data_IF_497044195049
#
_entry.id   IF_497044195049
#
_cell.length_a   1.000
_cell.length_b   1.000
_cell.length_c   1.000
_cell.angle_alpha   90.00
_cell.angle_beta   90.00
_cell.angle_gamma   90.00
#
_symmetry.space_group_name_H-M   'P 1'
#
loop_
_entity.id
_entity.type
_entity.pdbx_description
1 polymer ?
#
# COMPACT_ATOMS: atom_id res chain seq x y z
N UNK A 1 8.12 -32.58 19.78
CA UNK A 1 9.05 -31.39 19.81
C UNK A 1 8.56 -30.07 19.92
N UNK A 2 8.11 -29.68 20.58
CA UNK A 2 7.37 -28.08 21.06
C UNK A 2 7.89 -27.33 20.12
N UNK A 3 7.23 -26.44 19.47
CA UNK A 3 7.27 -25.51 18.18
C UNK A 3 7.47 -23.80 19.36
N UNK A 4 8.36 -23.57 19.52
CA UNK A 4 8.00 -22.03 20.30
C UNK A 4 7.43 -21.15 19.71
N UNK A 5 7.05 -20.95 18.77
CA UNK A 5 6.35 -19.98 17.77
C UNK A 5 5.02 -19.42 18.62
N UNK A 6 4.04 -20.06 19.20
CA UNK A 6 2.75 -19.90 19.28
C UNK A 6 2.48 -19.53 21.39
N UNK A 7 3.79 -18.54 21.62
CA UNK A 7 3.27 -17.70 22.94
C UNK A 7 3.35 -16.37 22.91
N UNK A 8 2.43 -15.84 23.20
CA UNK A 8 2.24 -13.91 23.42
C UNK A 8 1.49 -13.22 22.56
N UNK A 9 0.35 -12.93 21.92
CA UNK A 9 -0.19 -11.78 22.09
C UNK A 9 -1.57 -11.67 22.72
N UNK A 10 -1.63 -10.84 23.62
CA UNK A 10 -2.73 -10.39 24.47
C UNK A 10 -3.12 -9.18 24.65
N UNK A 11 -3.50 -7.96 24.48
CA UNK A 11 -4.52 -6.93 24.61
C UNK A 11 -3.57 -5.56 24.14
N UNK A 12 -4.09 -4.95 23.16
CA UNK A 12 -4.03 -3.67 23.38
C UNK A 12 -5.97 -3.22 22.74
N UNK A 13 -6.90 -2.76 23.75
CA UNK A 13 -8.51 -2.81 23.74
C UNK A 13 -8.28 -0.65 23.25
N UNK A 14 -8.63 -0.97 21.70
CA UNK A 14 -8.83 0.71 21.84
C UNK A 14 -10.44 0.87 22.33
N UNK A 15 -10.48 1.73 23.46
CA UNK A 15 -12.41 2.46 23.78
C UNK A 15 -11.86 3.55 23.04
N UNK A 16 -12.39 4.39 22.41
CA UNK A 16 -12.74 5.69 21.94
C UNK A 16 -14.34 5.95 21.87
N UNK A 17 -14.81 6.66 23.30
CA UNK A 17 -16.32 6.84 23.35
C UNK A 17 -16.34 8.91 23.66
N UNK A 18 -17.82 9.24 23.09
CA UNK A 18 -17.98 10.62 23.59
C UNK A 18 -17.03 11.78 23.10
N UNK A 19 -17.65 13.27 22.10
CA UNK A 19 -19.16 13.41 22.55
C UNK A 19 -19.50 14.58 21.47
N UNK A 20 -20.72 14.68 21.55
CA UNK A 20 -21.27 15.77 20.67
C UNK A 20 -21.07 16.95 19.59
N UNK A 21 -21.76 16.96 18.75
CA UNK A 21 -22.33 18.45 18.00
C UNK A 21 -22.61 19.16 18.93
N UNK A 22 -22.57 20.59 18.72
CA UNK A 22 -23.82 21.18 18.43
C UNK A 22 -24.32 22.34 17.55
N UNK A 23 -25.18 21.93 16.00
CA UNK A 23 -26.09 23.13 16.14
C UNK A 23 -25.80 24.34 15.49
N UNK A 24 -26.07 25.11 14.44
CA UNK A 24 -26.69 26.36 14.06
C UNK A 24 -26.09 28.12 14.22
N UNK A 25 -26.19 28.29 13.57
CA UNK A 25 -27.12 29.67 12.77
C UNK A 25 -26.33 30.63 11.51
N UNK A 26 -27.33 30.96 11.03
CA UNK A 26 -27.61 31.51 9.90
C UNK A 26 -27.35 33.22 9.68
N UNK A 27 -26.80 33.95 8.67
CA UNK A 27 -27.73 34.97 8.11
C UNK A 27 -26.84 35.82 7.17
N UNK A 28 -27.13 36.55 5.90
CA UNK A 28 -26.66 37.70 5.68
C UNK A 28 -26.27 37.02 4.29
N UNK A 29 -27.34 37.19 2.81
CA UNK A 29 -27.83 38.87 2.42
C UNK A 29 -26.14 38.80 1.29
N UNK A 30 -26.72 38.41 -0.20
CA UNK A 30 -26.34 39.60 -1.50
C UNK A 30 -25.58 40.40 -1.29
N UNK A 31 -25.19 40.66 -2.50
CA UNK A 31 -24.68 41.97 -3.31
C UNK A 31 -24.28 41.34 -4.82
N UNK A 32 -24.73 41.83 -5.63
CA UNK A 32 -24.51 42.11 -7.29
C UNK A 32 -23.49 42.71 -7.22
N UNK A 33 -22.30 42.77 -8.50
CA UNK A 33 -21.42 43.47 -9.19
C UNK A 33 -21.35 43.15 -10.55
N UNK A 34 -21.99 43.80 -11.26
CA UNK A 34 -22.00 44.04 -13.12
C UNK A 34 -20.73 45.27 -13.01
N UNK A 35 -20.59 44.79 -14.51
CA UNK A 35 -19.60 45.41 -15.39
C UNK A 35 -18.00 45.94 -14.73
N UNK A 36 -16.71 45.61 -15.92
CA UNK A 36 -17.31 46.36 -16.86
C UNK A 36 -16.15 45.38 -18.32
N UNK A 37 -16.23 45.20 -19.36
CA UNK A 37 -15.98 46.05 -20.68
C UNK A 37 -14.15 46.68 -20.75
N UNK A 38 -13.07 45.71 -20.83
CA UNK A 38 -12.19 46.98 -22.05
C UNK A 38 -11.37 46.48 -22.92
N UNK A 39 -11.11 46.47 -24.48
CA UNK A 39 -11.08 45.78 -25.05
C UNK A 39 -9.53 46.62 -25.50
N UNK A 40 -8.65 46.30 -26.64
CA UNK A 40 -7.60 46.20 -27.03
C UNK A 40 -6.75 46.03 -26.31
N UNK A 41 -5.42 45.40 -26.56
CA UNK A 41 -4.96 44.79 -28.93
C UNK A 41 -3.59 45.14 -28.58
N UNK A 42 -2.86 43.42 -28.86
CA UNK A 42 -1.78 43.65 -29.45
C UNK A 42 -1.62 42.57 -30.76
N UNK A 43 -1.46 41.94 -31.60
CA UNK A 43 -0.92 40.86 -32.22
C UNK A 43 0.69 41.29 -32.23
N UNK A 44 1.58 40.08 -32.18
CA UNK A 44 2.81 39.74 -32.77
C UNK A 44 2.82 38.42 -32.71
N UNK A 45 3.69 38.16 -33.86
CA UNK A 45 3.47 36.36 -34.40
C UNK A 45 4.64 35.91 -33.70
N UNK A 46 4.83 34.83 -33.83
CA UNK A 46 5.60 33.79 -34.24
C UNK A 46 7.46 33.39 -33.24
N UNK A 47 7.12 32.49 -32.64
CA UNK A 47 8.07 30.98 -32.75
C UNK A 47 7.80 30.21 -32.38
N UNK A 48 7.90 28.79 -32.64
CA UNK A 48 7.43 27.35 -32.37
C UNK A 48 9.12 27.41 -31.24
N UNK A 49 8.58 27.41 -29.77
CA UNK A 49 9.07 26.46 -29.12
C UNK A 49 9.10 25.47 -28.56
N UNK A 50 9.89 24.05 -29.19
CA UNK A 50 9.43 22.76 -28.94
C UNK A 50 9.85 22.51 -27.91
N UNK A 51 8.80 22.20 -27.10
CA UNK A 51 8.57 21.95 -25.88
C UNK A 51 8.85 20.24 -26.24
N UNK A 52 10.37 19.66 -26.16
CA UNK A 52 10.36 17.88 -25.76
C UNK A 52 10.40 18.29 -24.56
N UNK A 53 8.81 17.12 -24.09
CA UNK A 53 8.56 16.99 -22.62
C UNK A 53 10.30 16.01 -22.52
N UNK A 54 11.28 16.74 -21.90
CA UNK A 54 12.26 15.71 -20.89
C UNK A 54 11.38 14.99 -19.93
N UNK A 55 11.12 14.16 -20.40
CA UNK A 55 10.75 12.72 -19.49
C UNK A 55 11.81 12.50 -18.53
N UNK A 56 11.62 13.40 -17.14
CA UNK A 56 12.54 12.61 -15.95
C UNK A 56 11.83 11.39 -15.85
N UNK A 57 12.63 10.73 -15.98
CA UNK A 57 12.46 9.31 -15.84
C UNK A 57 13.16 9.40 -14.05
N UNK A 58 12.13 9.07 -13.62
CA UNK A 58 12.72 8.77 -11.94
C UNK A 58 13.22 7.65 -12.43
N UNK A 59 14.34 8.16 -11.71
CA UNK A 59 15.76 7.13 -11.98
C UNK A 59 15.05 6.43 -10.48
N UNK A 60 14.61 5.51 -9.88
CA UNK A 60 14.42 4.77 -8.97
C UNK A 60 15.66 4.38 -8.49
N UNK A 61 15.99 4.89 -7.47
CA UNK A 61 17.45 5.17 -7.41
C UNK A 61 17.37 3.30 -6.83
N UNK A 62 18.42 2.50 -6.78
CA UNK A 62 18.75 1.03 -6.34
C UNK A 62 19.33 1.58 -5.05
N UNK A 63 18.03 1.73 -4.43
CA UNK A 63 19.00 1.88 -2.48
C UNK A 63 19.19 0.41 -2.59
N UNK A 64 20.57 0.52 -2.07
CA UNK A 64 21.54 -0.27 -1.10
C UNK A 64 21.21 -1.84 -1.13
N UNK A 65 19.45 -1.64 -0.81
CA UNK A 65 18.83 -2.97 -0.05
C UNK A 65 18.19 -3.38 -0.99
N UNK A 66 18.35 -3.46 -2.43
CA UNK A 66 17.22 -4.44 -3.34
C UNK A 66 17.19 -4.01 -4.58
N UNK A 67 16.28 -4.71 -5.83
CA UNK A 67 15.85 -4.51 -6.53
C UNK A 67 14.59 -4.97 -6.93
N UNK A 68 13.72 -3.88 -7.46
CA UNK A 68 12.53 -4.27 -7.98
C UNK A 68 13.05 -5.25 -9.12
N UNK A 69 11.65 -6.58 -9.49
CA UNK A 69 11.92 -7.36 -10.43
C UNK A 69 11.12 -7.35 -11.06
N UNK A 70 11.38 -7.85 -12.70
CA UNK A 70 10.04 -7.51 -13.59
C UNK A 70 9.27 -8.43 -13.67
N UNK A 71 7.84 -7.85 -13.64
CA UNK A 71 7.32 -8.81 -13.98
C UNK A 71 6.06 -9.44 -15.35
N UNK A 72 7.03 -10.62 -15.55
CA UNK A 72 6.79 -11.21 -17.02
C UNK A 72 5.31 -11.33 -17.62
N UNK A 73 4.78 -12.05 -16.32
CA UNK A 73 3.16 -12.24 -16.78
C UNK A 73 2.43 -11.39 -15.60
N UNK A 74 1.48 -10.60 -15.75
CA UNK A 74 1.03 -10.32 -14.58
C UNK A 74 -0.11 -11.08 -14.08
N UNK A 75 -0.71 -11.77 -14.44
CA UNK A 75 -1.31 -13.01 -14.08
C UNK A 75 -1.06 -13.79 -12.72
N UNK A 76 0.57 -13.82 -13.10
CA UNK A 76 1.25 -14.72 -12.06
C UNK A 76 1.12 -14.69 -10.46
N UNK A 77 0.83 -15.49 -10.11
CA UNK A 77 0.95 -15.49 -8.54
C UNK A 77 1.72 -15.22 -7.66
N UNK A 78 2.72 -14.24 -6.95
CA UNK A 78 3.61 -14.22 -6.11
C UNK A 78 3.80 -15.22 -5.07
N UNK A 79 4.59 -15.96 -4.59
CA UNK A 79 4.92 -17.01 -3.97
C UNK A 79 4.91 -16.13 -2.67
N UNK A 80 4.62 -16.99 -1.29
CA UNK A 80 4.92 -16.67 -0.07
C UNK A 80 6.77 -16.44 0.55
N UNK A 81 6.57 -15.36 0.93
CA UNK A 81 8.22 -15.09 1.36
C UNK A 81 8.66 -14.07 0.44
N UNK A 82 8.16 -14.24 -0.27
CA UNK A 82 8.44 -13.01 -1.54
C UNK A 82 8.32 -11.64 -0.82
N UNK A 83 9.68 -11.02 -1.02
CA UNK A 83 9.39 -9.28 -1.20
C UNK A 83 8.63 -8.32 -2.27
N UNK A 84 7.78 -7.38 -2.15
CA UNK A 84 6.81 -6.65 -2.83
C UNK A 84 7.36 -5.41 -1.98
N UNK A 85 7.21 -4.22 -3.24
CA UNK A 85 6.15 -2.87 -3.35
C UNK A 85 4.91 -2.65 -3.57
N UNK A 86 4.66 -2.12 -2.52
CA UNK A 86 3.05 -1.71 -2.66
C UNK A 86 3.35 -0.37 -2.97
N UNK A 87 2.43 -0.19 -4.53
CA UNK A 87 2.19 1.00 -5.39
C UNK A 87 1.56 1.57 -4.94
N UNK A 88 1.21 2.05 -4.02
CA UNK A 88 0.31 3.27 -3.65
C UNK A 88 1.12 3.90 -2.16
N UNK A 89 1.32 3.11 -1.25
CA UNK A 89 2.33 3.50 0.06
C UNK A 89 3.20 3.56 -0.43
N UNK A 90 4.05 2.91 -1.09
CA UNK A 90 5.17 3.11 -1.45
C UNK A 90 6.41 2.44 -0.16
N UNK A 91 5.15 1.55 0.47
CA UNK A 91 6.29 0.21 1.23
C UNK A 91 6.48 -1.20 1.03
N UNK A 92 7.74 -1.49 1.21
CA UNK A 92 8.39 -2.54 1.22
C UNK A 92 7.20 -3.87 1.92
N UNK A 93 7.35 -4.65 1.70
CA UNK A 93 6.75 -5.75 2.79
C UNK A 93 6.49 -6.87 2.01
N UNK A 94 6.84 -8.22 3.37
CA UNK A 94 6.81 -9.50 2.33
C UNK A 94 5.58 -10.01 2.65
N UNK A 95 5.52 -11.16 1.95
CA UNK A 95 4.30 -12.00 1.67
C UNK A 95 4.10 -12.79 3.13
N UNK A 96 3.11 -13.37 3.44
CA UNK A 96 3.11 -14.11 4.55
C UNK A 96 1.90 -14.93 4.34
N UNK A 97 0.71 -14.92 3.73
CA UNK A 97 -0.38 -15.31 3.21
C UNK A 97 -0.93 -14.56 1.44
N UNK A 98 -1.09 -16.16 1.22
CA UNK A 98 -1.81 -15.45 -0.54
C UNK A 98 -3.32 -15.93 -0.35
N UNK A 99 -4.25 -15.52 -1.14
CA UNK A 99 -5.39 -15.83 -0.71
C UNK A 99 -5.90 -15.64 -2.71
N UNK A 100 -6.75 -16.71 -2.86
CA UNK A 100 -6.81 -16.40 -4.42
C UNK A 100 -8.15 -15.39 -4.46
N UNK A 101 -8.96 -14.60 -3.97
CA UNK A 101 -9.76 -13.93 -4.26
C UNK A 101 -9.90 -12.82 -2.91
N UNK A 102 -10.71 -11.93 -2.69
CA UNK A 102 -10.57 -10.92 -1.25
C UNK A 102 -11.44 -12.05 -0.35
N UNK A 103 -10.91 -11.91 0.34
CA UNK A 103 -11.11 -12.57 1.89
C UNK A 103 -12.27 -11.57 3.18
N UNK A 104 -12.16 -10.45 2.77
CA UNK A 104 -12.42 -9.21 3.23
C UNK A 104 -13.89 -8.35 3.36
N UNK A 105 -14.66 -8.22 3.70
CA UNK A 105 -15.96 -8.14 4.02
C UNK A 105 -16.45 -6.59 2.78
N UNK A 106 -17.79 -6.95 2.24
CA UNK A 106 -17.71 -6.16 1.82
C UNK A 106 -17.50 -4.69 1.94
N UNK A 107 -18.16 -4.22 2.73
CA UNK A 107 -17.87 -3.17 3.86
C UNK A 107 -16.15 -2.59 3.24
N UNK A 108 -15.42 -3.04 3.53
CA UNK A 108 -13.69 -2.83 3.42
C UNK A 108 -13.66 -2.56 1.87
N UNK A 109 -13.77 -3.72 0.96
CA UNK A 109 -13.90 -3.34 -0.23
C UNK A 109 -14.27 -2.17 -0.54
N UNK A 110 -15.54 -1.74 -0.38
CA UNK A 110 -15.97 -0.51 -0.90
C UNK A 110 -15.27 0.71 -0.47
N UNK A 111 -14.71 0.91 1.00
CA UNK A 111 -14.02 1.70 1.56
C UNK A 111 -12.65 2.07 0.72
N UNK A 112 -11.50 0.69 0.12
CA UNK A 112 -10.69 1.14 0.01
C UNK A 112 -10.68 1.00 -1.89
N UNK A 113 -12.14 0.95 -2.30
CA UNK A 113 -12.11 0.88 -4.11
C UNK A 113 -11.87 -0.33 -4.63
N UNK A 114 -11.86 -1.84 -3.75
CA UNK A 114 -11.47 -2.89 -4.45
C UNK A 114 -12.45 -3.29 -5.96
N UNK A 115 -13.07 -2.37 -5.99
CA UNK A 115 -14.26 -3.07 -6.90
C UNK A 115 -13.98 -2.04 -8.21
N UNK A 116 -13.62 -0.98 -7.64
CA UNK A 116 -12.52 0.19 -9.16
C UNK A 116 -11.39 -0.54 -9.81
N UNK A 117 -11.04 -1.71 -9.30
CA UNK A 117 -9.65 -2.16 -9.27
C UNK A 117 -10.06 -2.61 -10.80
N UNK A 118 -8.86 -3.11 -11.64
CA UNK A 118 -9.13 -3.96 -13.04
C UNK A 118 -9.66 -5.39 -13.17
N UNK A 119 -9.10 -5.92 -11.79
CA UNK A 119 -9.42 -7.55 -11.45
C UNK A 119 -10.61 -7.27 -10.79
N UNK A 120 -10.76 -6.24 -10.10
CA UNK A 120 -11.85 -6.38 -8.71
C UNK A 120 -11.45 -6.96 -7.64
N UNK A 121 -12.31 -8.05 -7.68
CA UNK A 121 -12.21 -8.87 -6.08
C UNK A 121 -11.92 -10.13 -6.78
N UNK A 122 -11.98 -10.49 -8.31
CA UNK A 122 -11.38 -11.60 -9.00
C UNK A 122 -9.90 -11.85 -9.44
N UNK A 123 -9.22 -11.46 -8.08
CA UNK A 123 -7.90 -11.64 -8.17
C UNK A 123 -7.21 -12.11 -6.88
N UNK A 124 -5.73 -12.48 -6.94
CA UNK A 124 -5.55 -13.06 -5.49
C UNK A 124 -5.26 -11.68 -4.40
N UNK A 125 -5.24 -11.97 -3.76
CA UNK A 125 -4.65 -10.68 -2.40
C UNK A 125 -3.79 -11.57 -1.64
N UNK A 126 -3.01 -10.84 -1.19
CA UNK A 126 -1.69 -11.06 0.14
C UNK A 126 -1.71 -10.21 1.15
N UNK A 127 -1.98 -11.05 2.18
CA UNK A 127 -1.69 -10.40 3.60
C UNK A 127 0.58 -10.25 3.78
N UNK A 128 0.41 -9.20 3.39
CA UNK A 128 2.04 -9.10 3.74
C UNK A 128 2.51 -7.97 5.14
N UNK A 129 3.47 -8.11 5.33
CA UNK A 129 3.73 -7.82 6.30
C UNK A 129 4.85 -6.61 6.03
N UNK A 130 4.53 -5.24 6.44
CA UNK A 130 5.43 -3.93 5.88
C UNK A 130 6.87 -4.10 6.73
N UNK A 131 7.89 -3.36 6.15
CA UNK A 131 9.08 -2.96 6.44
C UNK A 131 8.91 -1.67 7.46
N UNK A 132 9.41 -2.35 8.72
CA UNK A 132 9.28 -1.01 9.90
C UNK A 132 10.25 0.38 9.54
N UNK A 133 11.27 0.41 8.62
CA UNK A 133 12.09 1.31 8.19
C UNK A 133 11.17 2.60 7.08
N UNK A 134 10.20 1.64 6.51
CA UNK A 134 9.43 2.60 5.32
C UNK A 134 8.01 3.13 6.04
N UNK A 135 7.79 2.48 7.24
CA UNK A 135 6.12 2.78 7.88
C UNK A 135 6.35 3.37 9.56
N UNK A 136 5.44 4.28 9.99
CA UNK A 136 5.14 4.81 11.08
C UNK A 136 5.44 3.65 12.03
N UNK A 137 5.35 3.95 13.64
CA UNK A 137 5.15 3.16 14.40
C UNK A 137 3.98 2.61 14.60
N UNK A 138 2.65 3.70 14.63
CA UNK A 138 1.22 2.92 13.97
C UNK A 138 0.89 2.32 13.61
N UNK A 139 1.53 2.48 12.41
CA UNK A 139 1.04 1.51 11.02
C UNK A 139 1.74 0.13 10.67
N UNK A 140 2.67 -0.45 11.93
CA UNK A 140 3.12 -1.12 11.80
C UNK A 140 2.81 -2.81 12.12
N UNK A 141 0.96 -2.88 11.41
CA UNK A 141 0.39 -3.81 11.05
C UNK A 141 0.05 -4.70 9.99
N UNK A 142 -0.04 -5.94 9.80
CA UNK A 142 -0.16 -6.88 8.72
C UNK A 142 -0.97 -5.41 7.13
N UNK A 143 -0.62 -5.70 6.30
CA UNK A 143 -1.29 -4.88 5.06
C UNK A 143 -2.62 -6.13 4.49
N UNK A 144 -3.43 -5.79 3.57
CA UNK A 144 -3.81 -6.62 2.90
C UNK A 144 -3.83 -6.17 1.75
N UNK A 145 -3.29 -6.39 0.63
CA UNK A 145 -3.19 -5.77 -0.38
C UNK A 145 -3.92 -6.70 -1.82
N UNK A 146 -4.11 -5.99 -3.08
CA UNK A 146 -4.77 -7.07 -4.57
C UNK A 146 -3.41 -7.19 -5.26
N UNK A 147 -3.34 -7.95 -6.07
CA UNK A 147 -2.08 -8.37 -6.91
C UNK A 147 -1.71 -7.37 -7.92
N UNK A 148 -2.36 -6.81 -8.49
CA UNK A 148 -2.29 -5.22 -8.92
C UNK A 148 -2.06 -4.44 -9.09
N UNK A 149 -1.63 -4.48 -6.74
CA UNK A 149 -1.49 -3.22 -6.57
C UNK A 149 0.37 -3.76 -5.91
N UNK A 150 0.94 -4.61 -6.02
CA UNK A 150 2.23 -4.99 -5.57
C UNK A 150 3.15 -5.08 -7.10
N UNK A 151 4.50 -5.06 -6.76
CA UNK A 151 5.80 -4.91 -7.31
C UNK A 151 6.28 -6.06 -7.04
N UNK A 152 6.56 -6.97 -7.38
CA UNK A 152 7.96 -7.95 -6.98
C UNK A 152 9.39 -7.25 -6.64
N UNK A 153 9.74 -7.49 -5.19
CA UNK A 153 10.81 -6.89 -5.03
C UNK A 153 11.72 -8.04 -4.41
N UNK A 154 13.33 -7.88 -5.02
CA UNK A 154 14.35 -9.07 -4.22
C UNK A 154 14.67 -8.09 -3.32
N UNK A 155 15.01 -8.10 -2.08
CA UNK A 155 15.97 -7.24 -0.95
C UNK A 155 17.19 -8.26 -0.50
N UNK A 156 18.13 -7.83 -0.44
CA UNK A 156 19.46 -8.04 -0.16
C UNK A 156 19.25 -7.95 1.55
N UNK A 157 18.25 -7.04 2.10
CA UNK A 157 18.35 -7.47 4.09
C UNK A 157 17.24 -7.88 4.35
N UNK A 158 17.00 -8.42 5.59
CA UNK A 158 15.86 -9.00 6.14
C UNK A 158 14.96 -7.87 6.49
N UNK A 159 13.93 -8.04 6.69
CA UNK A 159 12.79 -7.43 7.09
C UNK A 159 13.06 -6.95 8.69
N UNK A 160 12.39 -5.75 8.55
CA UNK A 160 12.25 -5.43 10.05
C UNK A 160 10.89 -5.11 10.46
N UNK A 161 10.52 -6.02 11.37
CA UNK A 161 9.02 -5.67 11.98
C UNK A 161 9.23 -6.61 13.33
N UNK A 162 8.16 -5.90 14.49
CA UNK A 162 8.54 -6.47 15.67
C UNK A 162 7.85 -8.05 15.02
N UNK A 163 6.88 -7.93 14.77
CA UNK A 163 6.23 -9.24 14.21
C UNK A 163 7.20 -10.40 13.40
N UNK A 164 8.19 -9.60 13.14
CA UNK A 164 9.12 -10.74 12.12
C UNK A 164 9.36 -11.95 12.34
N UNK A 165 9.91 -12.01 13.74
CA UNK A 165 10.30 -13.37 14.42
C UNK A 165 9.06 -14.22 14.76
N UNK A 166 8.09 -14.00 14.47
CA UNK A 166 6.94 -14.97 14.79
C UNK A 166 6.52 -15.28 13.38
N UNK A 167 6.46 -14.65 12.37
CA UNK A 167 5.81 -15.29 11.35
C UNK A 167 7.21 -15.81 9.77
N UNK A 168 8.62 -14.95 10.14
CA UNK A 168 9.44 -15.57 9.33
C UNK A 168 10.37 -16.64 10.01
N UNK A 169 10.42 -17.54 9.70
CA UNK A 169 11.40 -18.47 10.07
C UNK A 169 13.04 -17.85 9.60
N UNK A 170 13.67 -17.66 8.63
CA UNK A 170 15.04 -17.48 8.06
C UNK A 170 14.49 -16.41 7.33
N UNK A 171 16.05 -16.00 6.91
CA UNK A 171 16.24 -15.29 5.39
C UNK A 171 17.05 -15.40 4.64
N UNK A 172 16.58 -15.91 3.10
CA UNK A 172 17.57 -16.22 2.23
C UNK A 172 17.96 -15.04 1.49
N UNK A 173 19.44 -14.64 1.77
CA UNK A 173 19.94 -13.78 0.87
C UNK A 173 20.28 -13.63 -0.57
N UNK A 174 20.33 -15.27 -0.77
CA UNK A 174 20.66 -16.00 -2.02
C UNK A 174 19.50 -15.38 -3.02
N UNK A 175 18.39 -15.82 -2.80
CA UNK A 175 16.56 -15.50 -3.28
C UNK A 175 16.43 -14.42 -3.22
N UNK A 176 17.07 -13.67 -2.49
CA UNK A 176 16.37 -12.43 -1.76
C UNK A 176 14.53 -12.21 -1.62
N UNK A 177 14.49 -13.62 -0.26
CA UNK A 177 12.89 -14.24 0.29
C UNK A 177 13.02 -14.20 1.72
N UNK A 178 11.99 -14.30 2.05
CA UNK A 178 12.08 -15.09 3.62
C UNK A 178 11.33 -16.54 3.49
N UNK A 179 11.83 -17.05 4.47
CA UNK A 179 11.19 -18.37 4.57
C UNK A 179 9.90 -18.48 5.89
N UNK A 180 8.82 -18.20 4.99
CA UNK A 180 8.04 -18.57 6.53
C UNK A 180 7.97 -19.06 7.48
N UNK A 181 7.42 -18.86 8.67
CA UNK A 181 7.04 -20.37 9.82
C UNK A 181 5.56 -21.02 9.17
N UNK A 182 5.95 -22.35 9.40
CA UNK A 182 4.76 -23.12 8.96
C UNK A 182 3.28 -23.08 9.80
N UNK A 183 3.23 -22.07 10.67
CA UNK A 183 2.48 -21.87 11.92
C UNK A 183 1.23 -21.00 11.07
N UNK A 184 0.40 -21.66 11.57
CA UNK A 184 -0.80 -20.41 10.57
C UNK A 184 -0.65 -18.91 11.29
N UNK A 185 -0.81 -18.04 10.54
CA UNK A 185 -1.02 -16.79 11.38
C UNK A 185 -2.46 -16.61 11.75
N UNK A 186 -2.65 -15.84 12.99
CA UNK A 186 -4.29 -15.70 13.69
C UNK A 186 -4.98 -15.30 12.73
N UNK A 187 -6.31 -16.29 12.84
CA UNK A 187 -7.30 -16.13 12.21
C UNK A 187 -8.44 -14.77 12.51
N UNK A 188 -7.63 -13.95 13.19
CA UNK A 188 -8.19 -12.50 13.91
C UNK A 188 -8.10 -11.35 12.53
N UNK A 189 -7.59 -11.89 11.43
CA UNK A 189 -7.41 -10.40 10.06
C UNK A 189 -8.52 -10.84 9.58
N UNK A 190 -9.43 -11.88 9.56
CA UNK A 190 -10.73 -11.83 8.64
C UNK A 190 -11.78 -11.04 9.47
N UNK A 191 -12.02 -10.13 10.39
CA UNK A 191 -13.04 -9.36 11.19
C UNK A 191 -13.13 -7.63 10.19
#
# INVERSE_FOLDING_TARGET
MSNPCLAALVRLGAAATMTSAPTLRATGSAVLATRAFATLGRSVAAAPSSSTPTLVALAVRPTAVGRLLPRDNPAQAIDVGSFVFHKSSGVRAVIVRSDPQCKRRELWCQLNGIDRLTHGRNQPFYLALPDARDCSPQELSFIYVPHESVIPFASNTPIQHPLAPFVIKSFDSVLGRCIPCDGELPRDYED
#
